data_IF_693544669275
#
_entry.id   IF_693544669275
#
_cell.length_a   1.000
_cell.length_b   1.000
_cell.length_c   1.000
_cell.angle_alpha   90.00
_cell.angle_beta   90.00
_cell.angle_gamma   90.00
#
_symmetry.space_group_name_H-M   'P 1'
#
loop_
_entity.id
_entity.type
_entity.pdbx_description
1 polymer ?
#
# COMPACT_ATOMS: atom_id res chain seq x y z
N UNK A 1 -3.53 16.90 -6.34
CA UNK A 1 -3.77 15.57 -7.05
C UNK A 1 -5.06 14.91 -7.11
N UNK A 2 -5.88 15.22 -7.91
CA UNK A 2 -6.97 14.59 -8.19
C UNK A 2 -7.18 13.17 -8.73
N UNK A 3 -8.17 12.67 -7.40
CA UNK A 3 -8.63 10.84 -7.13
C UNK A 3 -9.29 10.91 -8.56
N UNK A 4 -8.80 10.27 -9.35
CA UNK A 4 -9.65 9.87 -10.56
C UNK A 4 -10.15 8.49 -10.31
N UNK A 5 -11.30 8.42 -10.31
CA UNK A 5 -12.04 7.46 -9.72
C UNK A 5 -12.25 6.32 -11.11
N UNK A 6 -11.85 6.80 -12.19
CA UNK A 6 -11.53 5.66 -13.36
C UNK A 6 -10.24 5.45 -13.65
N UNK A 7 -9.55 5.15 -12.58
CA UNK A 7 -8.18 4.98 -12.67
C UNK A 7 -8.15 3.13 -12.56
N UNK A 8 -9.12 2.67 -12.32
CA UNK A 8 -9.86 1.34 -11.83
C UNK A 8 -8.93 1.09 -10.62
N UNK A 9 -9.44 -0.94 -10.58
CA UNK A 9 -8.51 -1.44 -9.36
C UNK A 9 -6.97 -1.22 -9.96
N UNK A 10 -5.91 -0.69 -8.67
CA UNK A 10 -5.04 -1.34 -8.53
C UNK A 10 -4.53 -2.31 -7.85
N UNK A 11 -3.35 -3.36 -8.95
CA UNK A 11 -3.23 -4.54 -8.78
C UNK A 11 -1.88 -4.70 -8.82
N UNK A 12 -1.19 -5.05 -7.57
CA UNK A 12 0.43 -5.11 -6.78
C UNK A 12 0.61 -6.55 -6.80
N UNK A 13 1.42 -7.18 -7.82
CA UNK A 13 1.97 -8.45 -7.55
C UNK A 13 3.59 -8.37 -7.16
N UNK A 14 4.12 -9.14 -6.00
CA UNK A 14 5.67 -8.81 -5.64
C UNK A 14 5.51 -10.12 -4.71
N UNK A 15 6.92 -11.08 -5.30
CA UNK A 15 7.38 -11.95 -4.68
C UNK A 15 8.02 -11.88 -3.06
N UNK A 16 8.27 -9.97 -2.86
CA UNK A 16 8.60 -9.92 -1.53
C UNK A 16 8.11 -10.99 -0.44
N UNK A 17 9.22 -11.92 0.46
CA UNK A 17 8.85 -12.79 1.34
C UNK A 17 8.37 -11.35 2.64
N UNK A 18 9.14 -10.67 2.98
CA UNK A 18 9.09 -9.64 4.16
C UNK A 18 7.27 -8.79 3.75
N UNK A 19 6.96 -8.81 2.71
CA UNK A 19 5.24 -8.06 2.24
C UNK A 19 4.69 -9.62 2.56
N UNK A 20 5.09 -10.96 2.44
CA UNK A 20 4.11 -11.44 2.82
C UNK A 20 4.20 -12.24 3.80
N UNK A 21 4.87 -11.93 5.06
CA UNK A 21 4.69 -12.21 6.28
C UNK A 21 4.23 -10.89 7.45
N UNK A 22 4.36 -9.70 6.74
CA UNK A 22 3.59 -8.47 6.94
C UNK A 22 1.96 -8.80 6.72
N UNK A 23 1.56 -9.94 5.50
CA UNK A 23 -0.20 -9.24 5.64
C UNK A 23 -0.97 -9.47 6.63
N UNK A 24 -0.86 -10.30 7.55
CA UNK A 24 -1.42 -10.83 8.65
C UNK A 24 -1.69 -9.35 9.55
N UNK A 25 -0.52 -8.59 9.42
CA UNK A 25 -0.52 -7.57 10.23
C UNK A 25 -1.32 -6.29 9.69
N UNK A 26 -0.81 -6.37 8.55
CA UNK A 26 -1.97 -5.09 7.83
C UNK A 26 -3.18 -5.66 7.66
N UNK A 27 -3.79 -7.17 7.40
CA UNK A 27 -4.87 -7.20 7.47
C UNK A 27 -5.57 -6.74 8.98
N UNK A 28 -5.02 -6.88 9.55
CA UNK A 28 -5.76 -6.73 11.04
C UNK A 28 -5.68 -4.75 11.27
N UNK A 29 -4.78 -4.02 11.10
CA UNK A 29 -4.72 -2.99 10.65
C UNK A 29 -5.75 -2.29 9.55
N UNK A 30 -6.06 -2.52 8.25
CA UNK A 30 -7.16 -2.32 7.50
C UNK A 30 -8.49 -2.36 8.70
N UNK A 31 -8.53 -3.50 9.02
CA UNK A 31 -10.02 -4.01 10.04
C UNK A 31 -10.23 -3.09 10.98
N UNK A 32 -8.97 -2.74 11.82
CA UNK A 32 -9.06 -1.45 12.59
C UNK A 32 -9.52 0.01 11.87
N UNK A 33 -9.23 -0.19 10.63
CA UNK A 33 -9.44 1.25 9.80
C UNK A 33 -10.83 1.62 9.28
N UNK A 34 -11.18 0.02 9.24
CA UNK A 34 -12.81 0.20 8.87
C UNK A 34 -12.79 0.72 7.12
N UNK A 35 -13.53 0.36 6.67
CA UNK A 35 -14.08 0.62 5.22
C UNK A 35 -14.68 1.99 4.53
N UNK A 36 -14.15 2.88 3.70
CA UNK A 36 -12.63 2.80 3.11
C UNK A 36 -11.61 3.12 4.24
N UNK A 37 -10.79 2.20 4.21
CA UNK A 37 -9.17 2.61 4.85
C UNK A 37 -8.01 3.27 3.69
N UNK A 38 -7.53 4.55 3.68
CA UNK A 38 -6.57 4.83 3.33
C UNK A 38 -5.59 4.41 3.55
N UNK A 39 -4.47 4.13 2.57
CA UNK A 39 -3.20 3.23 2.77
C UNK A 39 -2.32 3.91 1.87
N UNK A 40 -1.11 3.87 2.31
CA UNK A 40 0.36 4.41 1.51
C UNK A 40 0.87 3.16 0.92
N UNK A 41 1.31 2.67 -0.49
CA UNK A 41 2.24 1.86 -0.78
C UNK A 41 3.33 2.96 -0.94
N UNK A 42 4.65 2.05 -0.22
CA UNK A 42 5.92 2.84 -0.84
C UNK A 42 6.79 1.55 -0.77
N UNK A 43 8.20 1.96 -1.44
CA UNK A 43 9.14 0.76 -1.77
C UNK A 43 10.39 1.39 -0.77
N UNK A 44 10.28 0.63 0.14
CA UNK A 44 11.76 0.79 1.44
C UNK A 44 12.92 0.41 0.31
N UNK A 45 14.45 1.22 0.73
CA UNK A 45 15.27 0.84 0.19
C UNK A 45 16.06 -0.29 1.37
N UNK A 46 16.36 -2.07 1.18
CA UNK A 46 16.95 -2.94 2.20
C UNK A 46 18.45 -3.18 1.50
N UNK A 47 19.19 -2.79 2.80
CA UNK A 47 20.83 -2.79 2.48
C UNK A 47 21.53 -3.08 3.62
N UNK A 48 22.11 -4.37 3.19
CA UNK A 48 22.77 -5.56 4.12
C UNK A 48 23.95 -5.69 3.98
N UNK A 49 24.94 -6.29 4.17
CA UNK A 49 26.17 -7.25 3.99
C UNK A 49 25.87 -8.40 4.24
N UNK A 50 26.08 -9.24 3.39
CA UNK A 50 25.53 -11.25 3.93
C UNK A 50 26.93 -11.02 5.13
N UNK A 51 26.42 -12.98 5.62
CA UNK A 51 27.46 -13.29 6.10
C UNK A 51 29.12 -13.86 5.53
N UNK A 52 28.83 -14.05 4.42
CA UNK A 52 29.78 -14.11 3.07
C UNK A 52 30.54 -13.03 2.90
N UNK A 53 30.44 -11.47 2.79
CA UNK A 53 30.62 -10.32 2.93
C UNK A 53 30.10 -9.84 1.34
N UNK A 54 28.98 -10.24 0.74
CA UNK A 54 28.46 -9.93 -0.43
C UNK A 54 27.89 -8.44 -0.19
N UNK A 55 27.38 -7.70 -0.53
CA UNK A 55 26.40 -6.48 -0.37
C UNK A 55 24.86 -6.59 -0.81
N UNK A 56 24.23 -6.37 -0.42
CA UNK A 56 22.86 -7.03 -0.93
C UNK A 56 21.91 -5.14 -0.60
N UNK A 57 21.26 -5.08 -2.01
CA UNK A 57 20.77 -4.07 -2.13
C UNK A 57 19.31 -4.27 -2.58
N UNK A 58 18.12 -4.37 -2.36
CA UNK A 58 16.74 -4.40 -3.17
C UNK A 58 15.87 -3.29 -2.19
N UNK A 59 14.97 -3.39 -2.86
CA UNK A 59 13.30 -2.58 -2.87
C UNK A 59 12.39 -3.59 -2.42
N UNK A 60 11.74 -3.59 -1.00
CA UNK A 60 10.86 -3.99 -0.58
C UNK A 60 9.34 -3.22 -0.45
N UNK A 61 8.36 -3.60 -1.08
CA UNK A 61 7.06 -2.88 -0.83
C UNK A 61 6.61 -3.06 0.00
N UNK A 62 6.06 -2.23 1.30
CA UNK A 62 5.65 -1.50 2.59
C UNK A 62 4.44 -0.72 2.50
N UNK A 63 2.68 -1.63 2.66
CA UNK A 63 2.15 -0.93 3.27
C UNK A 63 1.71 -0.27 4.61
N UNK A 64 1.16 0.89 4.01
CA UNK A 64 0.65 1.70 5.74
C UNK A 64 -0.57 1.89 5.40
N UNK A 65 -1.40 1.72 6.81
CA UNK A 65 -2.66 2.43 6.99
C UNK A 65 -2.54 3.81 7.55
N UNK A 66 -3.19 4.91 6.82
CA UNK A 66 -2.85 5.72 7.13
C UNK A 66 -4.24 6.83 8.15
N UNK A 67 -5.07 6.10 7.47
CA UNK A 67 -6.74 6.48 8.08
C UNK A 67 -7.96 6.14 7.54
N UNK A 68 -8.88 6.50 8.09
CA UNK A 68 -10.43 6.27 7.36
C UNK A 68 -10.46 7.15 6.58
N UNK A 69 -11.32 6.50 5.23
CA UNK A 69 -11.51 8.19 4.08
C UNK A 69 -12.79 8.15 4.69
N UNK A 70 -12.89 9.94 5.48
CA UNK A 70 -14.54 9.75 5.89
C UNK A 70 -15.08 10.56 4.45
N UNK A 71 -16.26 9.89 4.23
CA UNK A 71 -16.94 9.65 3.27
C UNK A 71 -17.73 11.60 2.76
N UNK A 72 -17.32 11.40 1.26
CA UNK A 72 -18.27 12.95 0.81
C UNK A 72 -18.14 13.12 -0.56
N UNK A 73 -18.05 12.42 -1.54
CA UNK A 73 -18.58 12.98 -2.91
C UNK A 73 -19.97 12.85 -3.36
N UNK A 74 -20.85 13.55 -2.97
CA UNK A 74 -22.31 13.26 -3.47
C UNK A 74 -22.27 13.71 -4.73
N UNK A 75 -22.27 12.97 -6.17
CA UNK A 75 -22.96 13.79 -7.44
C UNK A 75 -22.41 14.48 -7.88
N UNK A 76 -21.27 14.52 -8.63
CA UNK A 76 -21.24 15.15 -9.89
C UNK A 76 -21.65 15.01 -11.32
N UNK A 77 -22.57 15.47 -11.01
CA UNK A 77 -23.41 15.43 -12.74
C UNK A 77 -22.91 16.61 -13.59
N UNK A 78 -21.66 15.46 -14.60
CA UNK A 78 -21.31 16.31 -15.75
C UNK A 78 -22.86 16.63 -16.79
N UNK A 79 -22.81 17.62 -17.26
CA UNK A 79 -23.79 18.46 -17.87
C UNK A 79 -22.86 17.91 -19.55
N UNK A 80 -23.15 17.20 -20.91
CA UNK A 80 -22.57 16.88 -21.13
C UNK A 80 -22.59 18.43 -22.29
#
# INVERSE_FOLDING_TARGET
MSDLPEAGTFQLVSTSWELAESLPSLEHALNEAGDPALCVLRYELVEFTTRSGVEVSYRKPVVEVVGHLAGGQEGVRLAA
#
